data_IF_413312850187
#
_entry.id   IF_413312850187
#
_cell.length_a   1.000
_cell.length_b   1.000
_cell.length_c   1.000
_cell.angle_alpha   90.00
_cell.angle_beta   90.00
_cell.angle_gamma   90.00
#
_symmetry.space_group_name_H-M   'P 1'
#
loop_
_entity.id
_entity.type
_entity.pdbx_description
1 polymer ?
#
# COMPACT_ATOMS: atom_id res chain seq x y z
N UNK A 1 -7.03 16.63 -17.34
CA UNK A 1 -6.00 15.53 -17.20
C UNK A 1 -4.83 16.25 -16.08
N UNK A 2 -3.97 16.99 -16.46
CA UNK A 2 -3.28 18.08 -15.39
C UNK A 2 -3.03 17.88 -14.40
N UNK A 3 -4.74 18.67 -13.86
CA UNK A 3 -4.96 19.19 -12.55
C UNK A 3 -4.79 17.47 -11.86
N UNK A 4 -5.62 16.55 -12.53
CA UNK A 4 -5.63 15.23 -11.76
C UNK A 4 -4.19 14.69 -11.78
N UNK A 5 -3.06 14.69 -12.60
CA UNK A 5 -2.34 14.45 -12.44
C UNK A 5 -1.11 15.13 -11.03
N UNK A 6 -1.56 16.11 -10.95
CA UNK A 6 -0.64 17.20 -10.43
C UNK A 6 -1.72 16.80 -8.80
N UNK A 7 -2.26 16.59 -8.69
CA UNK A 7 -3.29 16.47 -7.18
C UNK A 7 -2.71 14.72 -6.78
N UNK A 8 -2.45 13.77 -7.86
CA UNK A 8 -2.48 12.45 -7.74
C UNK A 8 -0.60 12.35 -6.89
N UNK A 9 0.25 13.15 -7.83
CA UNK A 9 1.58 13.22 -7.33
C UNK A 9 1.69 13.86 -6.23
N UNK A 10 0.99 15.05 -5.67
CA UNK A 10 1.40 15.87 -4.14
C UNK A 10 0.01 14.57 -3.09
N UNK A 11 -0.65 13.76 -3.65
CA UNK A 11 -1.06 12.84 -2.81
C UNK A 11 -0.37 11.31 -2.64
N UNK A 12 1.05 11.46 -3.85
CA UNK A 12 1.79 10.57 -3.81
C UNK A 12 2.85 10.67 -3.00
N UNK A 13 3.28 11.60 -2.85
CA UNK A 13 4.23 12.33 -2.35
C UNK A 13 3.96 12.45 -0.37
N UNK A 14 2.87 12.94 0.31
CA UNK A 14 2.23 13.05 1.32
C UNK A 14 2.21 11.34 1.77
N UNK A 15 1.92 10.43 1.04
CA UNK A 15 2.04 9.34 1.31
C UNK A 15 3.16 8.42 1.14
N UNK A 16 4.44 8.64 0.89
CA UNK A 16 5.66 8.19 1.08
C UNK A 16 6.19 9.05 2.38
N UNK A 17 6.30 10.36 2.62
CA UNK A 17 6.49 10.94 3.85
C UNK A 17 5.90 10.15 4.82
N UNK A 18 4.58 9.74 5.11
CA UNK A 18 3.59 9.06 5.88
C UNK A 18 4.22 7.98 6.27
N UNK A 19 4.38 7.03 5.24
CA UNK A 19 5.46 5.62 5.43
C UNK A 19 6.76 5.91 6.03
N UNK A 20 7.31 6.75 5.39
CA UNK A 20 8.57 6.89 6.57
C UNK A 20 8.24 7.67 7.79
N UNK A 21 7.44 8.26 8.26
CA UNK A 21 7.38 8.64 9.58
C UNK A 21 6.51 7.12 10.55
N UNK A 22 5.93 6.40 10.11
CA UNK A 22 5.68 5.41 10.18
C UNK A 22 6.53 4.32 10.54
N UNK A 23 7.72 4.53 8.93
CA UNK A 23 8.73 3.49 9.45
C UNK A 23 9.61 3.79 10.59
N UNK A 24 9.77 5.12 10.81
CA UNK A 24 11.07 5.88 12.01
C UNK A 24 10.27 5.68 13.22
N UNK A 25 9.15 5.78 13.45
CA UNK A 25 8.29 5.65 14.24
C UNK A 25 8.25 3.88 15.02
N UNK A 26 8.16 2.93 14.03
CA UNK A 26 8.33 1.26 14.56
C UNK A 26 10.02 1.14 14.92
N UNK A 27 11.02 1.84 14.34
CA UNK A 27 12.48 1.45 14.45
C UNK A 27 12.59 2.09 16.04
N UNK A 28 12.12 3.24 16.63
CA UNK A 28 12.38 4.01 17.52
C UNK A 28 11.27 2.81 18.70
N UNK A 29 10.45 2.67 18.12
CA UNK A 29 9.30 1.90 19.01
C UNK A 29 10.19 0.48 19.47
N UNK A 30 11.28 -0.19 18.40
CA UNK A 30 11.57 -1.61 18.36
C UNK A 30 12.83 -1.37 19.29
N UNK A 31 13.21 -0.04 19.63
CA UNK A 31 14.61 0.54 20.09
C UNK A 31 14.07 0.45 21.63
N UNK A 32 13.39 1.23 22.30
CA UNK A 32 12.96 1.05 23.38
C UNK A 32 11.87 -0.05 24.02
N UNK A 33 11.65 -0.77 23.37
CA UNK A 33 10.21 -1.57 23.79
C UNK A 33 10.77 -3.11 23.46
N UNK A 34 10.69 -3.78 24.17
CA UNK A 34 10.68 -5.27 24.03
C UNK A 34 9.38 -5.51 23.93
N UNK A 35 8.69 -6.44 22.45
CA UNK A 35 7.54 -7.12 23.08
C UNK A 35 7.43 -8.64 23.13
N UNK A 36 6.92 -9.41 23.44
CA UNK A 36 6.38 -10.37 23.20
C UNK A 36 5.66 -11.06 22.51
N UNK A 37 5.49 -12.21 21.62
CA UNK A 37 4.26 -12.33 20.88
C UNK A 37 3.55 -12.70 21.55
N UNK A 38 2.21 -12.35 20.83
CA UNK A 38 0.99 -12.76 21.92
C UNK A 38 0.79 -14.59 21.76
N UNK A 39 0.32 -15.22 22.48
CA UNK A 39 0.43 -16.37 22.24
C UNK A 39 -1.21 -17.03 21.97
N UNK A 40 -1.41 -16.00 20.99
CA UNK A 40 -2.97 -16.73 20.02
C UNK A 40 -2.60 -18.15 19.39
N UNK A 41 -1.82 -18.17 18.60
CA UNK A 41 -1.29 -19.39 18.21
C UNK A 41 -0.18 -20.17 18.32
N UNK A 42 0.50 -21.32 18.60
CA UNK A 42 1.92 -22.04 18.90
C UNK A 42 2.75 -21.02 17.89
N UNK A 43 3.84 -20.71 18.57
CA UNK A 43 4.50 -19.90 17.76
C UNK A 43 4.83 -20.41 16.06
N UNK A 44 5.16 -21.59 15.83
CA UNK A 44 5.13 -22.37 14.61
C UNK A 44 4.17 -21.38 14.11
N UNK A 45 2.82 -21.35 14.02
CA UNK A 45 1.78 -21.22 13.51
C UNK A 45 1.60 -19.98 12.93
N UNK A 46 2.23 -18.51 14.40
CA UNK A 46 2.24 -17.50 13.94
C UNK A 46 2.81 -16.98 12.94
N UNK A 47 4.21 -17.75 12.53
CA UNK A 47 5.01 -17.21 11.60
C UNK A 47 4.62 -17.85 10.03
N UNK A 48 4.02 -18.65 9.88
CA UNK A 48 3.12 -19.24 8.94
C UNK A 48 1.60 -18.42 8.37
N UNK A 49 1.78 -17.41 9.46
CA UNK A 49 0.08 -16.88 9.04
C UNK A 49 1.43 -15.49 8.67
N UNK A 50 1.98 -15.03 9.16
CA UNK A 50 2.93 -13.94 8.48
C UNK A 50 3.20 -13.94 7.43
N UNK A 51 3.58 -15.49 6.83
CA UNK A 51 4.02 -15.27 5.34
C UNK A 51 2.94 -15.47 4.50
N UNK A 52 1.79 -15.80 5.08
CA UNK A 52 0.27 -15.79 4.22
C UNK A 52 -0.07 -14.71 4.10
N UNK A 53 0.19 -13.80 5.01
CA UNK A 53 -0.38 -12.14 5.14
C UNK A 53 0.83 -11.53 4.06
N UNK A 54 1.99 -12.04 3.96
CA UNK A 54 2.75 -11.30 2.82
C UNK A 54 2.27 -11.77 1.46
N UNK A 55 2.03 -12.98 1.53
CA UNK A 55 1.57 -13.44 0.01
C UNK A 55 0.59 -12.66 -0.45
N UNK A 56 -0.55 -12.76 0.70
CA UNK A 56 -1.96 -12.04 0.42
C UNK A 56 -1.79 -10.71 -0.45
N UNK A 57 -1.39 -10.27 0.40
CA UNK A 57 -0.96 -8.63 0.01
C UNK A 57 -0.39 -8.12 -1.28
N UNK A 58 0.89 -8.89 -1.20
CA UNK A 58 1.38 -9.21 -3.00
C UNK A 58 0.05 -9.43 -3.63
N UNK A 59 -0.63 -10.32 -3.84
CA UNK A 59 -1.35 -10.58 -5.09
C UNK A 59 -2.67 -10.02 -4.71
N UNK A 60 -2.88 -9.01 -3.60
CA UNK A 60 -4.53 -8.27 -3.63
C UNK A 60 -3.49 -7.10 -4.17
N UNK A 61 -2.90 -6.63 -4.06
CA UNK A 61 -1.91 -5.36 -4.70
C UNK A 61 -1.89 -5.31 -6.24
N UNK A 62 -1.84 -6.33 -6.74
CA UNK A 62 -2.06 -6.87 -8.01
C UNK A 62 -3.67 -6.78 -8.58
N UNK A 63 -3.97 -7.42 -8.04
CA UNK A 63 -5.56 -7.34 -8.12
C UNK A 63 -6.29 -5.76 -8.34
N UNK A 64 -5.69 -5.39 -7.10
CA UNK A 64 -6.52 -3.63 -7.28
C UNK A 64 -5.69 -2.94 -8.25
N UNK A 65 -4.83 -2.88 -8.40
CA UNK A 65 -3.98 -2.39 -9.21
C UNK A 65 -4.27 -2.22 -10.44
N UNK A 66 -4.65 -3.92 -11.44
CA UNK A 66 -5.11 -4.45 -12.40
C UNK A 66 -6.72 -3.79 -12.59
N UNK A 67 -7.52 -3.89 -11.35
CA UNK A 67 -9.27 -3.80 -11.49
C UNK A 67 -9.30 -2.18 -11.97
N UNK A 68 -8.16 -1.28 -10.89
CA UNK A 68 -8.67 0.61 -10.02
C UNK A 68 -7.71 1.17 -11.63
N UNK A 69 -6.49 1.17 -11.95
CA UNK A 69 -6.08 1.39 -12.46
C UNK A 69 -5.63 1.00 -14.19
N UNK A 70 -5.29 -0.66 -14.55
CA UNK A 70 -4.61 -0.88 -15.98
C UNK A 70 -5.57 -0.85 -16.43
N UNK A 71 -6.59 -1.47 -16.47
CA UNK A 71 -8.46 -1.49 -17.41
C UNK A 71 -8.69 0.00 -17.58
N UNK A 72 -8.38 0.82 -16.56
CA UNK A 72 -9.32 2.30 -17.38
C UNK A 72 -7.60 3.08 -17.95
N UNK A 73 -6.47 2.75 -17.76
CA UNK A 73 -5.62 3.46 -18.49
C UNK A 73 -5.71 2.50 -20.24
N UNK A 74 -6.06 1.73 -20.39
CA UNK A 74 -6.30 0.90 -21.53
C UNK A 74 -7.43 0.94 -22.29
N UNK A 75 -8.41 1.36 -21.60
CA UNK A 75 -9.23 2.29 -22.00
C UNK A 75 -9.25 3.22 -22.61
N UNK A 76 -8.29 4.58 -21.75
CA UNK A 76 -7.98 5.84 -22.54
C UNK A 76 -7.57 5.75 -24.05
N UNK A 77 -6.31 4.86 -23.51
CA UNK A 77 -5.72 4.86 -25.02
C UNK A 77 -6.49 4.59 -26.46
N UNK A 78 -7.45 3.76 -26.01
CA UNK A 78 -8.34 3.33 -26.96
C UNK A 78 -9.83 4.74 -27.23
N UNK A 79 -9.41 5.12 -26.64
CA UNK A 79 -10.81 6.27 -26.68
C UNK A 79 -11.02 7.66 -25.90
N UNK A 80 -11.59 8.75 -26.62
CA UNK A 80 -11.52 9.84 -26.21
C UNK A 80 -12.29 10.18 -24.63
N UNK A 81 -11.82 10.65 -23.56
CA UNK A 81 -11.81 10.88 -22.34
C UNK A 81 -12.67 11.81 -22.16
N UNK A 82 -14.39 11.37 -21.38
CA UNK A 82 -15.74 12.05 -21.46
C UNK A 82 -15.24 12.57 -19.72
N UNK A 83 -15.81 13.84 -19.46
CA UNK A 83 -15.82 14.37 -18.11
C UNK A 83 -15.89 13.41 -17.12
N UNK A 84 -17.24 12.29 -17.22
CA UNK A 84 -17.84 11.46 -16.60
C UNK A 84 -16.69 10.75 -16.12
N UNK A 85 -15.76 10.00 -17.26
CA UNK A 85 -14.75 9.10 -16.95
C UNK A 85 -13.65 9.28 -16.30
N UNK A 86 -13.35 10.68 -16.79
CA UNK A 86 -12.06 11.32 -15.77
C UNK A 86 -12.66 11.55 -14.31
N UNK A 87 -14.00 11.71 -14.01
CA UNK A 87 -14.12 12.14 -12.25
C UNK A 87 -14.49 10.01 -12.07
N UNK A 88 -14.77 9.29 -12.89
CA UNK A 88 -14.55 7.93 -12.62
C UNK A 88 -12.97 7.40 -12.41
N UNK A 89 -12.48 7.41 -13.06
CA UNK A 89 -10.68 7.46 -12.86
C UNK A 89 -10.10 8.15 -11.51
N UNK A 90 -11.03 9.29 -11.60
CA UNK A 90 -10.14 9.70 -10.13
C UNK A 90 -10.33 9.79 -9.00
N UNK A 91 -11.15 9.17 -8.58
CA UNK A 91 -12.24 7.99 -7.64
C UNK A 91 -11.47 6.79 -7.38
N UNK A 92 -11.33 6.16 -8.61
CA UNK A 92 -10.48 4.78 -8.47
C UNK A 92 -8.57 4.86 -8.30
N UNK A 93 -8.71 5.93 -8.45
CA UNK A 93 -7.19 6.41 -8.25
C UNK A 93 -6.53 6.72 -6.63
N UNK A 94 -7.69 8.05 -6.43
CA UNK A 94 -7.82 7.88 -4.78
C UNK A 94 -8.28 6.83 -3.90
N UNK A 95 -8.75 6.04 -4.26
CA UNK A 95 -9.27 4.63 -3.63
C UNK A 95 -7.98 4.03 -3.57
N UNK A 96 -7.29 3.95 -4.60
CA UNK A 96 -5.69 2.47 -4.62
C UNK A 96 -5.14 3.21 -3.82
N UNK A 97 -4.41 4.67 -3.90
CA UNK A 97 -3.41 4.98 -2.86
C UNK A 97 -3.98 5.21 -1.43
N UNK A 98 -5.35 5.16 -1.37
CA UNK A 98 -5.64 4.91 0.30
C UNK A 98 -5.51 3.09 0.68
N UNK A 99 -5.87 2.61 -0.15
CA UNK A 99 -6.08 0.73 0.05
C UNK A 99 -4.29 0.25 0.27
N UNK A 100 -3.72 1.19 -0.51
CA UNK A 100 -2.34 0.77 -0.17
C UNK A 100 -1.71 1.00 0.79
N UNK A 101 -2.08 2.25 1.50
CA UNK A 101 -1.54 2.38 2.73
C UNK A 101 -2.52 1.92 4.08
N UNK A 102 -3.39 2.25 3.60
CA UNK A 102 -4.59 1.33 4.95
C UNK A 102 -4.18 -0.20 4.84
N UNK A 103 -4.00 -0.57 3.78
CA UNK A 103 -3.83 -2.35 4.12
C UNK A 103 -2.67 -2.84 4.58
N UNK A 104 -1.16 -2.06 3.81
CA UNK A 104 -0.26 -2.49 4.36
C UNK A 104 -0.10 -2.34 5.86
N UNK A 105 -0.44 -0.76 6.06
CA UNK A 105 -0.31 -0.58 7.95
C UNK A 105 -1.17 -1.33 8.56
N UNK A 106 -2.31 -1.56 8.68
CA UNK A 106 -2.71 -2.86 8.99
C UNK A 106 -2.33 -3.95 8.90
N UNK A 107 -2.21 -4.89 8.02
CA UNK A 107 -0.90 -6.04 7.35
C UNK A 107 0.37 -6.27 8.37
N UNK A 108 0.85 -4.78 8.48
CA UNK A 108 1.98 -4.36 8.83
C UNK A 108 2.29 -4.66 10.69
N UNK A 109 0.83 -4.39 10.89
CA UNK A 109 1.06 -4.21 12.98
C UNK A 109 0.55 -5.18 12.95
N UNK A 110 -0.32 -6.71 12.12
CA UNK A 110 -0.97 -7.77 12.59
C UNK A 110 0.32 -8.43 12.24
N UNK A 111 1.62 -8.01 11.31
CA UNK A 111 2.29 -9.06 11.19
C UNK A 111 3.31 -9.13 12.15
N UNK A 112 3.81 -7.49 12.85
CA UNK A 112 4.14 -7.20 13.56
C UNK A 112 4.41 -8.01 15.01
N UNK A 113 3.18 -7.60 15.51
CA UNK A 113 2.54 -8.45 16.77
C UNK A 113 2.90 -9.78 16.64
N UNK A 114 2.68 -10.76 15.65
CA UNK A 114 2.86 -11.90 15.63
C UNK A 114 4.00 -12.40 15.75
N UNK A 115 4.97 -11.43 15.68
CA UNK A 115 5.98 -12.08 14.91
C UNK A 115 7.23 -11.65 16.17
N UNK A 116 6.50 -10.57 16.97
CA UNK A 116 7.47 -9.72 17.49
C UNK A 116 9.20 -9.27 16.71
N UNK A 117 8.86 -9.06 15.59
CA UNK A 117 10.12 -8.37 14.69
C UNK A 117 9.38 -7.35 13.45
N UNK A 118 9.77 -6.06 14.10
CA UNK A 118 9.35 -4.86 13.50
C UNK A 118 10.33 -5.00 11.95
N UNK A 119 10.61 -6.49 11.52
CA UNK A 119 11.22 -5.86 10.14
C UNK A 119 10.02 -6.23 9.55
N UNK A 120 9.17 -7.42 10.26
CA UNK A 120 7.96 -7.32 9.45
C UNK A 120 7.18 -6.43 8.92
N UNK A 121 6.91 -5.48 9.98
CA UNK A 121 6.37 -3.85 9.71
C UNK A 121 6.84 -3.05 8.71
N UNK A 122 8.41 -3.16 8.37
CA UNK A 122 9.11 -2.56 7.43
C UNK A 122 9.20 -3.25 6.30
N UNK A 123 9.21 -4.29 6.10
CA UNK A 123 8.53 -4.92 4.73
C UNK A 123 7.06 -4.54 4.46
N UNK A 124 6.06 -4.59 5.07
CA UNK A 124 4.90 -4.25 4.80
C UNK A 124 4.71 -2.78 4.09
N UNK A 125 5.93 -1.77 4.81
CA UNK A 125 6.19 -0.65 4.44
C UNK A 125 6.90 -0.24 3.09
N UNK A 126 7.65 -1.16 2.93
CA UNK A 126 8.59 -1.63 1.31
C UNK A 126 7.58 -2.14 0.70
N UNK A 127 6.70 -2.80 0.65
CA UNK A 127 5.86 -3.44 -0.25
C UNK A 127 4.95 -2.00 -0.68
N UNK A 128 4.00 -1.40 0.50
CA UNK A 128 3.52 -0.04 0.07
C UNK A 128 4.38 0.93 -0.85
N UNK A 129 5.51 0.90 -0.26
CA UNK A 129 6.14 2.05 -1.17
C UNK A 129 6.55 1.93 -2.66
N UNK A 130 6.85 0.29 -2.78
CA UNK A 130 6.79 -0.40 -3.74
C UNK A 130 5.95 -0.04 -5.15
N UNK A 131 4.28 -0.16 -4.49
CA UNK A 131 3.02 0.01 -5.11
C UNK A 131 3.03 1.30 -5.08
N UNK A 132 3.46 2.75 -4.76
CA UNK A 132 3.21 3.63 -4.78
C UNK A 132 4.52 4.40 -5.81
N UNK A 133 5.47 3.48 -6.09
CA UNK A 133 6.61 3.62 -6.89
C UNK A 133 5.96 3.47 -8.28
N UNK A 134 5.66 2.59 -8.21
CA UNK A 134 4.83 1.91 -9.77
C UNK A 134 4.16 2.46 -9.84
N UNK A 135 3.34 2.97 -9.00
CA UNK A 135 2.12 3.91 -9.72
C UNK A 135 2.78 5.05 -10.21
N UNK A 136 2.71 5.62 -11.57
CA UNK A 136 3.07 6.41 -12.28
C UNK A 136 2.07 7.63 -12.77
N UNK A 137 1.35 8.81 -12.14
CA UNK A 137 0.59 9.39 -12.57
C UNK A 137 0.60 10.24 -13.71
N UNK A 138 2.14 10.10 -14.37
CA UNK A 138 2.24 10.84 -15.25
C UNK A 138 1.91 10.01 -16.96
N UNK A 139 1.67 8.61 -16.53
CA UNK A 139 1.52 7.93 -17.54
C UNK A 139 0.20 8.13 -18.09
N UNK A 140 -0.69 8.96 -17.20
CA UNK A 140 -2.19 9.51 -17.40
C UNK A 140 -2.44 10.33 -18.81
N UNK A 141 -1.19 11.53 -18.73
CA UNK A 141 -1.03 12.44 -19.45
C UNK A 141 -1.09 11.66 -21.58
#
# INVERSE_FOLDING_TARGET
MQELVSTLEKRKFFIVKLLAFFASLALVFNFFFTLSPPEYFDEKYNMYFVYALIAYKIIELFIIYYILMHRHIRFLKKNSATDAFKAKLTKHTKLLLFLIIQGNTVFGVIAFKLSANVLFFLLFSCIALAAILLFKPKKLL
#
